data_IF_717230798262
#
_entry.id   IF_717230798262
#
_cell.length_a   1.000
_cell.length_b   1.000
_cell.length_c   1.000
_cell.angle_alpha   90.00
_cell.angle_beta   90.00
_cell.angle_gamma   90.00
#
_symmetry.space_group_name_H-M   'P 1'
#
loop_
_entity.id
_entity.type
_entity.pdbx_description
1 polymer ?
#
# COMPACT_ATOMS: atom_id res chain seq x y z
N UNK A 1 -0.79 -7.28 17.80
CA UNK A 1 -0.48 -7.87 16.49
C UNK A 1 -0.08 -7.03 15.57
N UNK A 2 1.16 -7.10 15.22
CA UNK A 2 2.23 -6.22 14.45
C UNK A 2 2.22 -6.89 12.92
N UNK A 3 2.38 -6.56 11.85
CA UNK A 3 2.91 -6.35 10.59
C UNK A 3 3.38 -5.25 9.62
N UNK A 4 4.01 -5.28 9.41
CA UNK A 4 4.67 -4.17 7.79
C UNK A 4 4.04 -4.28 6.49
N UNK A 5 4.16 -3.27 5.81
CA UNK A 5 3.93 -3.48 4.40
C UNK A 5 4.91 -2.34 3.91
N UNK A 6 5.74 -2.68 2.41
CA UNK A 6 7.09 -1.55 1.65
C UNK A 6 6.09 -0.77 1.02
N UNK A 7 6.43 0.28 0.97
CA UNK A 7 6.03 1.32 0.22
C UNK A 7 7.10 2.29 -0.03
N UNK A 8 6.37 3.15 -1.10
CA UNK A 8 7.91 4.36 -1.67
C UNK A 8 6.92 5.99 -1.57
N UNK A 9 7.76 6.50 -1.28
CA UNK A 9 7.24 7.69 -1.44
C UNK A 9 7.76 8.75 -2.19
N UNK A 10 7.60 10.47 -2.59
CA UNK A 10 8.01 11.21 -3.14
C UNK A 10 8.13 12.27 -2.31
N UNK A 11 9.93 12.62 -2.21
CA UNK A 11 10.32 14.29 -1.36
C UNK A 11 11.06 15.61 -2.84
N UNK A 12 10.08 16.02 -3.14
CA UNK A 12 10.50 16.78 -4.64
C UNK A 12 10.31 15.53 -5.77
N UNK A 13 11.31 15.44 -6.62
CA UNK A 13 11.82 14.82 -7.55
C UNK A 13 12.13 13.27 -7.07
N UNK A 14 12.45 13.15 -6.12
CA UNK A 14 13.57 12.13 -5.53
C UNK A 14 12.49 10.57 -5.09
N UNK A 15 12.31 9.34 -5.42
CA UNK A 15 11.47 8.48 -4.32
C UNK A 15 12.46 8.86 -2.87
N UNK A 16 11.72 7.91 -1.73
CA UNK A 16 12.40 6.95 -1.01
C UNK A 16 11.31 6.06 -0.09
N UNK A 17 12.78 4.92 0.08
CA UNK A 17 11.72 4.05 0.78
C UNK A 17 10.25 4.03 1.59
N UNK A 18 9.64 3.59 2.05
CA UNK A 18 8.77 3.40 2.95
C UNK A 18 8.33 2.26 3.68
N UNK A 19 8.18 2.45 4.94
CA UNK A 19 7.67 0.99 5.61
C UNK A 19 6.40 1.58 6.42
N UNK A 20 5.46 0.82 6.09
CA UNK A 20 3.91 0.92 6.94
C UNK A 20 3.82 -0.13 7.82
N UNK A 21 3.85 0.54 8.75
CA UNK A 21 3.54 -0.67 10.54
C UNK A 21 2.19 -0.40 11.07
N UNK A 22 1.21 -1.20 10.80
CA UNK A 22 0.41 -1.15 11.84
C UNK A 22 0.50 -2.58 13.35
N UNK A 23 -0.06 -2.05 14.50
CA UNK A 23 -0.44 -2.69 15.37
C UNK A 23 -1.50 -2.79 16.12
N UNK A 24 -2.33 -3.77 16.62
CA UNK A 24 -3.16 -3.76 16.81
C UNK A 24 -2.89 -4.40 18.01
N UNK A 25 -4.08 -3.41 19.04
CA UNK A 25 -3.71 -3.70 20.47
C UNK A 25 -5.24 -4.26 20.81
N UNK A 26 -5.65 -4.51 22.20
CA UNK A 26 -6.36 -4.25 22.82
C UNK A 26 -6.77 -3.04 23.65
N UNK A 27 -8.54 -2.55 23.77
CA UNK A 27 -8.55 -1.42 24.07
C UNK A 27 -10.02 -0.63 23.84
N UNK A 28 -9.80 0.56 23.98
CA UNK A 28 -11.11 1.23 22.86
C UNK A 28 -10.54 1.51 21.46
N UNK A 29 -11.73 1.16 20.77
CA UNK A 29 -11.25 1.20 19.41
C UNK A 29 -10.83 2.67 18.85
N UNK A 30 -9.75 2.74 18.06
CA UNK A 30 -9.27 3.80 17.66
C UNK A 30 -8.28 3.96 16.44
N UNK A 31 -8.15 4.69 15.97
CA UNK A 31 -7.15 4.14 14.15
C UNK A 31 -6.27 5.72 14.35
N UNK A 32 -5.42 5.65 14.80
CA UNK A 32 -3.95 6.74 14.48
C UNK A 32 -3.18 6.13 13.57
N UNK A 33 -2.53 7.55 12.94
CA UNK A 33 -1.70 7.51 11.97
C UNK A 33 -0.33 8.37 12.59
N UNK A 34 0.68 7.83 12.49
CA UNK A 34 1.88 8.79 13.01
C UNK A 34 2.91 8.16 11.97
N UNK A 35 3.94 9.26 11.87
CA UNK A 35 5.38 9.33 10.86
C UNK A 35 5.13 10.59 10.00
N UNK A 36 5.10 11.46 10.81
CA UNK A 36 4.54 13.06 10.44
C UNK A 36 3.80 12.85 8.62
N UNK A 37 2.57 12.68 8.96
CA UNK A 37 1.72 12.30 7.81
C UNK A 37 1.05 14.12 7.85
N UNK A 38 0.43 14.00 6.38
CA UNK A 38 0.09 15.70 5.90
C UNK A 38 -1.39 15.46 6.37
N UNK A 39 -2.34 16.60 5.98
CA UNK A 39 -4.19 15.90 6.14
C UNK A 39 -4.31 15.10 5.24
N UNK A 40 -3.42 14.94 3.71
CA UNK A 40 -4.54 14.17 3.16
C UNK A 40 -3.77 12.52 3.16
N UNK A 41 -2.68 12.27 3.79
CA UNK A 41 -2.61 11.15 4.65
C UNK A 41 -3.00 10.43 5.74
N UNK A 42 -3.65 11.82 6.72
CA UNK A 42 -4.47 11.60 7.74
C UNK A 42 -5.57 10.96 7.25
N UNK A 43 -6.41 11.14 5.73
CA UNK A 43 -8.06 11.14 5.39
C UNK A 43 -7.40 10.41 5.38
N UNK A 44 -6.35 8.96 4.72
CA UNK A 44 -6.25 7.53 4.47
C UNK A 44 -7.24 6.72 5.88
N UNK A 45 -7.54 7.18 6.95
CA UNK A 45 -8.39 5.99 8.05
C UNK A 45 -9.48 6.32 7.08
N UNK A 46 -10.36 7.12 6.73
CA UNK A 46 -11.60 6.69 6.11
C UNK A 46 -11.47 6.29 5.12
N UNK A 47 -10.44 6.34 4.39
CA UNK A 47 -10.33 6.05 2.96
C UNK A 47 -10.04 4.10 3.03
N UNK A 48 -8.84 3.76 4.62
CA UNK A 48 -8.98 2.58 4.29
C UNK A 48 -9.95 1.52 5.21
N UNK A 49 -10.38 2.13 6.08
CA UNK A 49 -12.09 1.84 6.81
C UNK A 49 -13.15 1.41 5.94
N UNK A 50 -13.62 2.22 5.10
CA UNK A 50 -14.19 2.09 4.24
C UNK A 50 -14.29 1.17 3.63
N UNK A 51 -13.05 1.42 2.66
CA UNK A 51 -12.37 -0.09 1.31
C UNK A 51 -12.49 -1.51 2.20
N UNK A 52 -11.92 -1.69 3.34
CA UNK A 52 -11.63 -2.85 4.21
C UNK A 52 -13.12 -3.23 4.28
N UNK A 53 -14.44 -2.58 4.89
CA UNK A 53 -15.93 -3.33 4.75
C UNK A 53 -16.27 -3.45 3.43
N UNK A 54 -16.41 -2.24 2.41
CA UNK A 54 -16.76 -2.62 1.17
C UNK A 54 -16.23 -3.79 0.47
N UNK A 55 -15.09 -4.05 0.63
CA UNK A 55 -14.30 -5.67 0.25
C UNK A 55 -14.77 -6.30 0.69
N UNK A 56 -15.58 -6.87 1.67
CA UNK A 56 -15.91 -8.02 2.29
C UNK A 56 -14.93 -8.31 3.38
N UNK A 57 -13.64 -7.52 3.70
CA UNK A 57 -13.06 -8.00 4.82
C UNK A 57 -13.56 -7.59 6.04
N UNK A 58 -12.85 -7.72 7.47
CA UNK A 58 -13.16 -7.27 8.51
C UNK A 58 -12.45 -6.32 8.90
N UNK A 59 -12.52 -5.05 8.89
CA UNK A 59 -11.87 -3.52 9.80
C UNK A 59 -11.86 -4.41 11.72
N UNK A 60 -10.99 -4.49 11.94
CA UNK A 60 -10.49 -4.83 13.43
C UNK A 60 -11.22 -4.02 14.22
N UNK A 61 -11.98 -4.47 15.39
CA UNK A 61 -12.18 -3.64 16.51
C UNK A 61 -11.27 -4.09 17.78
N UNK A 62 -10.39 -2.76 17.22
CA UNK A 62 -9.03 -2.69 17.98
C UNK A 62 -8.62 -1.41 18.04
N UNK A 63 -7.28 -1.22 18.87
CA UNK A 63 -6.75 0.03 19.08
C UNK A 63 -5.90 -0.30 18.23
N UNK A 64 -5.74 0.63 16.64
CA UNK A 64 -5.08 0.44 15.60
C UNK A 64 -4.16 1.69 15.53
N UNK A 65 -2.31 1.63 15.78
CA UNK A 65 -1.73 2.48 15.45
C UNK A 65 -0.83 2.04 13.78
N UNK A 66 -0.88 2.85 13.37
CA UNK A 66 0.13 3.49 11.88
C UNK A 66 0.72 4.00 11.69
N UNK A 67 2.07 3.59 12.05
CA UNK A 67 3.37 4.16 11.55
C UNK A 67 3.96 4.36 10.09
N UNK A 68 4.10 5.49 10.22
CA UNK A 68 4.64 5.60 8.53
C UNK A 68 6.09 5.76 8.36
N UNK A 69 6.94 4.70 8.82
CA UNK A 69 8.48 4.91 8.46
C UNK A 69 9.12 5.55 7.28
N UNK A 70 9.77 6.02 7.01
CA UNK A 70 11.02 6.82 8.27
C UNK A 70 10.26 8.13 8.67
N UNK A 71 10.98 8.32 10.26
CA UNK A 71 10.00 9.46 11.04
C UNK A 71 10.16 10.67 10.60
N UNK A 72 11.57 10.82 10.14
CA UNK A 72 11.81 12.48 9.86
C UNK A 72 11.99 13.13 8.58
N UNK A 73 10.91 11.99 7.28
CA UNK A 73 10.74 12.89 6.26
C UNK A 73 8.78 12.97 6.23
N UNK A 74 8.65 13.93 6.02
CA UNK A 74 7.17 14.38 5.78
C UNK A 74 6.86 13.44 4.85
N UNK A 75 5.56 12.72 5.15
CA UNK A 75 4.17 12.18 4.00
C UNK A 75 3.46 12.66 3.88
N UNK A 76 3.44 13.09 2.59
CA UNK A 76 2.45 13.37 1.80
C UNK A 76 1.79 12.95 0.26
N UNK A 77 0.33 12.83 0.76
CA UNK A 77 -0.84 13.12 -0.49
C UNK A 77 -1.32 11.63 -0.01
N UNK A 78 -1.98 11.28 -0.95
CA UNK A 78 -3.22 9.79 -0.93
C UNK A 78 -2.27 8.37 -0.92
N UNK A 79 -1.02 8.54 -1.49
CA UNK A 79 -0.58 7.08 -2.48
C UNK A 79 -0.29 5.92 -0.79
N UNK A 80 -0.33 6.15 0.44
CA UNK A 80 -0.20 5.50 1.22
C UNK A 80 -1.52 4.57 1.92
N UNK A 81 -2.71 5.11 1.30
CA UNK A 81 -3.55 4.31 1.20
C UNK A 81 -3.42 2.40 1.03
N UNK A 82 -3.14 2.18 0.34
CA UNK A 82 -3.04 0.49 -0.34
C UNK A 82 -2.01 -0.06 0.66
N UNK A 83 -0.79 0.70 1.03
CA UNK A 83 -0.21 -0.24 2.12
C UNK A 83 -0.38 -0.29 3.74
N UNK A 84 -1.34 1.09 3.66
CA UNK A 84 -2.01 0.77 4.79
C UNK A 84 -3.28 -0.30 5.04
N UNK A 85 -3.65 -0.37 4.61
CA UNK A 85 -4.93 -1.37 3.99
C UNK A 85 -3.89 -3.03 3.89
N UNK A 86 -3.08 -3.25 3.60
CA UNK A 86 -2.34 -4.53 3.45
C UNK A 86 -1.79 -4.60 4.55
N UNK A 87 -0.94 -3.39 5.08
CA UNK A 87 -0.55 -3.95 6.83
C UNK A 87 -1.59 -4.00 7.80
N UNK A 88 -3.04 -3.44 7.73
CA UNK A 88 -3.98 -3.89 9.08
C UNK A 88 -4.16 -5.25 8.52
N UNK A 89 -4.83 -5.40 7.25
CA UNK A 89 -5.45 -6.86 7.05
C UNK A 89 -4.52 -8.17 7.06
N UNK A 90 -3.01 -7.73 6.96
CA UNK A 90 -2.00 -8.56 7.87
C UNK A 90 -1.69 -8.69 9.03
N UNK A 91 -1.64 -7.48 9.87
CA UNK A 91 -1.78 -7.64 11.22
C UNK A 91 -2.49 -8.55 11.74
N UNK A 92 -4.16 -8.43 11.36
CA UNK A 92 -5.13 -8.80 11.48
C UNK A 92 -4.95 -10.61 11.40
N UNK A 93 -4.43 -11.37 10.71
CA UNK A 93 -4.07 -12.44 10.10
C UNK A 93 -5.51 -12.51 8.74
N UNK A 94 -5.96 -11.75 7.84
CA UNK A 94 -6.63 -11.63 6.94
C UNK A 94 -5.67 -12.38 5.73
N UNK A 95 -4.81 -11.86 5.93
CA UNK A 95 -3.57 -11.88 5.13
C UNK A 95 -2.37 -12.81 5.60
N UNK A 96 -2.03 -14.26 4.90
CA UNK A 96 -1.34 -14.98 5.68
C UNK A 96 -0.07 -15.03 5.05
N UNK A 97 0.39 -15.00 4.08
CA UNK A 97 0.92 -15.19 3.12
C UNK A 97 2.11 -13.99 3.92
N UNK A 98 3.70 -14.39 3.23
CA UNK A 98 4.71 -13.57 3.15
C UNK A 98 4.20 -12.33 2.23
N UNK A 99 4.48 -10.90 2.75
CA UNK A 99 4.44 -9.86 1.97
C UNK A 99 5.95 -9.58 1.84
N UNK A 100 6.74 -9.37 1.86
CA UNK A 100 8.08 -8.91 2.57
C UNK A 100 8.38 -8.49 1.25
N UNK A 101 8.35 -9.37 -0.07
CA UNK A 101 9.30 -9.28 -1.61
C UNK A 101 8.12 -8.29 -2.37
N UNK A 102 7.21 -7.89 -1.81
CA UNK A 102 6.10 -6.75 -2.45
C UNK A 102 6.43 -5.20 -1.94
N UNK A 103 6.25 -4.41 -2.82
CA UNK A 103 5.82 -3.13 -2.60
C UNK A 103 4.26 -2.72 -3.16
N UNK A 104 3.62 -1.66 -2.23
CA UNK A 104 2.44 -1.31 -2.60
C UNK A 104 2.35 0.14 -3.08
N UNK A 105 1.94 0.64 -3.60
CA UNK A 105 1.47 1.74 -3.78
C UNK A 105 0.38 2.39 -4.61
N UNK A 106 -0.75 3.21 -4.32
CA UNK A 106 -1.87 3.72 -4.76
C UNK A 106 -2.69 4.61 -3.69
N UNK A 107 -3.61 5.39 -4.17
CA UNK A 107 -4.94 5.76 -3.29
C UNK A 107 -6.24 5.12 -3.35
N UNK A 108 -6.92 4.57 -2.83
CA UNK A 108 -8.35 3.74 -2.58
C UNK A 108 -9.03 4.36 -2.65
N UNK A 109 -10.61 3.97 -3.46
CA UNK A 109 -11.90 4.64 -3.42
C UNK A 109 -12.28 4.11 -2.19
N UNK A 110 -13.39 4.93 -1.56
CA UNK A 110 -14.13 4.19 -0.89
C UNK A 110 -14.83 2.79 -0.88
N UNK A 111 -15.05 2.16 -2.22
CA UNK A 111 -15.29 0.54 -2.45
C UNK A 111 -13.89 -0.01 -3.07
N UNK A 112 -12.51 0.47 -2.81
CA UNK A 112 -11.68 -0.26 -3.16
C UNK A 112 -10.68 -0.36 -4.35
N UNK A 113 -11.25 0.83 -5.09
CA UNK A 113 -10.69 0.58 -6.74
C UNK A 113 -9.34 1.64 -6.00
N UNK A 114 -8.11 1.60 -7.25
CA UNK A 114 -7.11 1.98 -7.28
C UNK A 114 -7.18 3.09 -8.22
N UNK A 115 -7.01 4.31 -7.45
CA UNK A 115 -6.91 5.62 -8.44
C UNK A 115 -5.51 5.97 -9.16
N UNK A 116 -5.41 6.89 -10.32
CA UNK A 116 -4.06 7.05 -10.30
C UNK A 116 -3.67 7.94 -9.52
N UNK A 117 -1.89 7.84 -9.69
CA UNK A 117 -1.05 8.19 -8.56
C UNK A 117 -0.05 9.08 -10.00
N UNK A 118 0.56 10.10 -8.93
CA UNK A 118 1.50 10.71 -9.26
C UNK A 118 2.96 10.81 -9.07
N UNK A 119 4.47 10.48 -10.03
CA UNK A 119 5.48 9.97 -9.70
C UNK A 119 5.51 8.43 -9.52
N UNK A 120 4.51 7.48 -10.52
CA UNK A 120 4.61 5.99 -10.24
C UNK A 120 5.81 6.02 -10.89
N UNK A 121 6.79 6.19 -11.98
CA UNK A 121 7.84 5.98 -12.38
C UNK A 121 8.68 6.23 -11.59
N UNK A 122 8.99 7.00 -10.53
CA UNK A 122 10.26 7.47 -9.84
C UNK A 122 9.95 6.52 -8.56
N UNK A 123 8.81 6.05 -8.22
CA UNK A 123 8.80 5.16 -7.30
C UNK A 123 9.20 3.57 -7.26
N UNK A 124 8.75 3.33 -8.70
CA UNK A 124 8.93 2.16 -9.15
C UNK A 124 10.47 1.82 -9.20
N UNK A 125 10.96 2.75 -9.89
CA UNK A 125 12.49 2.54 -9.93
C UNK A 125 12.94 2.65 -8.88
N UNK A 126 12.59 3.62 -7.54
CA UNK A 126 13.21 3.43 -6.29
C UNK A 126 12.94 1.69 -5.64
N UNK A 127 11.59 1.79 -5.87
CA UNK A 127 11.38 0.38 -5.52
C UNK A 127 12.53 -1.07 -6.14
N UNK A 128 12.36 -0.87 -7.12
CA UNK A 128 13.95 -1.80 -8.06
C UNK A 128 14.95 -1.71 -6.89
N UNK A 129 15.17 -0.54 -6.74
CA UNK A 129 16.95 -0.24 -6.42
C UNK A 129 16.64 -0.83 -4.62
N UNK A 130 15.79 -0.86 -4.17
CA UNK A 130 15.73 -1.11 -2.71
C UNK A 130 15.39 -2.90 -2.31
N UNK A 131 15.23 -3.50 -3.80
CA UNK A 131 15.49 -4.86 -3.92
C UNK A 131 14.32 -6.21 -3.65
N UNK A 132 12.74 -5.04 -3.65
CA UNK A 132 11.89 -6.12 -3.64
C UNK A 132 11.61 -7.05 -5.09
N UNK A 133 10.81 -8.05 -5.48
CA UNK A 133 10.64 -8.98 -6.15
C UNK A 133 9.56 -7.80 -7.11
N UNK A 134 8.82 -7.39 -6.45
CA UNK A 134 7.51 -6.61 -7.45
C UNK A 134 6.94 -5.89 -6.60
N UNK A 135 5.99 -4.64 -7.38
CA UNK A 135 5.66 -3.43 -6.71
C UNK A 135 4.01 -3.41 -7.53
N UNK A 136 3.40 -3.39 -6.33
CA UNK A 136 1.88 -3.35 -6.98
C UNK A 136 1.38 -1.88 -7.45
N UNK A 137 0.84 -1.45 -8.47
CA UNK A 137 0.43 0.28 -9.08
C UNK A 137 -1.20 0.03 -9.58
N UNK A 138 -1.80 1.41 -9.46
CA UNK A 138 -2.78 1.33 -9.95
C UNK A 138 -2.73 0.99 -11.38
N UNK A 139 -3.67 0.77 -11.73
CA UNK A 139 -3.72 0.24 -13.29
C UNK A 139 -3.52 1.00 -14.26
N UNK A 140 -4.53 2.15 -14.28
CA UNK A 140 -4.21 3.70 -14.70
C UNK A 140 -3.13 4.15 -15.42
N UNK A 141 -1.82 3.61 -14.34
CA UNK A 141 -0.94 3.86 -14.34
C UNK A 141 0.22 2.95 -14.98
N UNK A 142 -0.35 2.00 -15.64
CA UNK A 142 0.42 0.71 -16.19
C UNK A 142 1.58 1.14 -17.29
N UNK A 143 1.10 2.06 -18.07
CA UNK A 143 2.12 2.39 -19.36
C UNK A 143 3.43 3.25 -18.66
N UNK A 144 3.20 3.89 -17.85
CA UNK A 144 3.70 4.40 -16.92
C UNK A 144 5.41 3.92 -16.44
N UNK A 145 4.38 2.46 -15.33
CA UNK A 145 4.70 1.63 -14.90
C UNK A 145 5.61 0.26 -15.41
N UNK A 146 5.27 0.15 -17.48
CA UNK A 146 5.82 -0.51 -18.05
C UNK A 146 7.51 -0.22 -18.21
N UNK A 147 7.61 1.13 -17.91
CA UNK A 147 9.00 1.71 -18.76
C UNK A 147 10.11 0.83 -17.53
N UNK A 148 9.83 0.50 -16.02
CA UNK A 148 10.29 0.14 -15.03
C UNK A 148 10.64 -1.11 -15.50
N UNK A 149 12.24 -2.13 -15.53
CA UNK A 149 12.82 -2.92 -16.19
C UNK A 149 13.28 -3.76 -14.76
N UNK A 150 13.42 -5.03 -14.63
CA UNK A 150 14.25 -5.52 -13.64
C UNK A 150 13.42 -5.49 -12.22
N UNK A 151 12.30 -5.52 -12.28
CA UNK A 151 11.25 -5.57 -11.30
C UNK A 151 9.62 -6.00 -11.94
N UNK A 152 9.18 -6.71 -11.23
CA UNK A 152 7.72 -7.27 -11.93
C UNK A 152 6.65 -6.08 -11.19
N UNK A 153 6.24 -5.17 -12.26
CA UNK A 153 5.09 -4.17 -12.07
C UNK A 153 3.82 -4.60 -12.36
N UNK A 154 3.15 -4.67 -11.05
CA UNK A 154 1.64 -4.96 -11.09
C UNK A 154 0.84 -4.66 -11.10
N UNK A 155 0.02 -4.07 -12.29
CA UNK A 155 -1.23 -2.96 -12.31
C UNK A 155 -2.50 -3.80 -11.78
N UNK A 156 -3.16 -2.79 -10.81
CA UNK A 156 -4.47 -3.74 -10.55
C UNK A 156 -5.46 -2.26 -10.63
N UNK A 157 -6.89 -2.46 -11.08
CA UNK A 157 -7.58 -1.79 -10.95
C UNK A 157 -8.55 -2.00 -9.05
N UNK A 158 -8.34 -2.71 -8.58
CA UNK A 158 -9.17 -3.39 -7.22
C UNK A 158 -8.26 -3.40 -5.99
N UNK A 159 -7.80 -3.84 -4.91
CA UNK A 159 -7.50 -4.37 -3.74
C UNK A 159 -7.44 -5.51 -4.16
N UNK A 160 -8.74 -6.01 -3.64
CA UNK A 160 -9.67 -7.57 -4.09
C UNK A 160 -8.03 -8.69 -4.82
N UNK A 161 -8.20 -7.78 -5.94
CA UNK A 161 -7.05 -8.73 -7.33
C UNK A 161 -5.89 -8.20 -6.44
N UNK A 162 -5.37 -7.39 -5.71
CA UNK A 162 -3.68 -7.71 -5.16
C UNK A 162 -4.18 -8.65 -4.08
N UNK A 163 -5.13 -8.60 -3.37
CA UNK A 163 -5.61 -9.85 -1.74
C UNK A 163 -5.55 -11.23 -2.55
N UNK A 164 -6.32 -11.29 -3.49
CA UNK A 164 -6.03 -12.22 -4.58
C UNK A 164 -5.10 -13.09 -4.57
N UNK A 165 -4.25 -12.45 -5.69
CA UNK A 165 -2.74 -12.44 -5.99
C UNK A 165 -2.17 -13.17 -4.72
N UNK A 166 -1.66 -12.24 -3.72
CA UNK A 166 -1.09 -12.25 -2.62
C UNK A 166 -1.69 -13.84 -1.73
N UNK A 167 -2.81 -14.07 -1.69
CA UNK A 167 -3.30 -15.16 -1.32
C UNK A 167 -3.19 -16.72 -2.19
N UNK A 168 -2.75 -16.58 -3.29
CA UNK A 168 -2.54 -17.27 -4.75
C UNK A 168 -4.55 -17.80 -5.22
N UNK A 169 -5.09 -16.99 -5.06
CA UNK A 169 -6.19 -17.36 -5.37
C UNK A 169 -6.16 -17.17 -7.21
N UNK A 170 -5.17 -15.85 -7.60
CA UNK A 170 -5.32 -15.62 -8.93
C UNK A 170 -3.73 -14.71 -9.26
N UNK A 171 -3.51 -14.56 -10.80
CA UNK A 171 -2.55 -13.81 -10.64
C UNK A 171 -2.54 -12.53 -11.27
N UNK A 172 -2.07 -11.10 -10.72
CA UNK A 172 -2.11 -9.92 -11.90
C UNK A 172 -0.72 -10.37 -12.77
N UNK A 173 -1.09 -9.46 -13.98
CA UNK A 173 -0.17 -9.67 -15.29
C UNK A 173 0.39 -8.51 -15.18
N UNK A 174 1.61 -9.16 -15.13
CA UNK A 174 2.92 -7.44 -15.21
C UNK A 174 2.66 -6.85 -16.42
N UNK A 175 3.57 -5.23 -16.36
CA UNK A 175 2.77 -4.09 -17.46
C UNK A 175 3.55 -4.24 -18.47
N UNK A 176 4.79 -4.96 -17.68
CA UNK A 176 6.11 -4.84 -19.05
C UNK A 176 5.74 -6.96 -19.43
N UNK A 177 5.21 -7.22 -20.92
CA UNK A 177 5.72 -8.24 -21.44
C UNK A 177 6.77 -8.37 -22.50
N UNK A 178 7.53 -9.15 -22.34
CA UNK A 178 8.55 -9.10 -23.58
C UNK A 178 7.53 -9.87 -24.42
#
# INVERSE_FOLDING_TARGET
>A
MFAKAKSQGLSGLNGFDVIVEADLSSGLPRFDIVGLPDAAVKESRERVRASIKNCGYDFPVSRITVNIAPGYIKKEGPVYDLPIFIAILKASGQIKNDISDYCFIGELSLDGQLRSSTGILTMGLKAKESGVGAVFIPYANRVEGSVVKGIDVLPDNNVKEIIDHLSGFSTVNCAFQD
#
